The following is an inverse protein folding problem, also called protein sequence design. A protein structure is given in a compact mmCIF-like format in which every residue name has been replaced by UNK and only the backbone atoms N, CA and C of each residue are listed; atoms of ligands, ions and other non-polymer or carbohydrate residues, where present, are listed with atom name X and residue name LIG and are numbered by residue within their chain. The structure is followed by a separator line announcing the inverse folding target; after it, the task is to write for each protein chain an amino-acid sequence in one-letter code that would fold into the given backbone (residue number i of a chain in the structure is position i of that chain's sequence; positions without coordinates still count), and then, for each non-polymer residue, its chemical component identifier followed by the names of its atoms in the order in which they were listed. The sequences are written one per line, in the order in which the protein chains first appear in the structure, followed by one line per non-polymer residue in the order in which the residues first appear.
data_IF_596147132441
#
_entry.id   IF_596147132441
#
_cell.length_a   1.000
_cell.length_b   1.000
_cell.length_c   1.000
_cell.angle_alpha   90.00
_cell.angle_beta   90.00
_cell.angle_gamma   90.00
#
_symmetry.space_group_name_H-M   'P 1'
#
loop_
_entity.id
_entity.type
_entity.pdbx_description
1 polymer ?
#
# COMPACT_ATOMS: atom_id res chain seq x y z
N UNK A 1 -13.59 -1.86 32.11
CA UNK A 1 -13.85 -3.64 31.90
C UNK A 1 -12.69 -3.60 31.16
N UNK A 2 -12.09 -5.28 31.13
CA UNK A 2 -11.07 -5.78 30.38
C UNK A 2 -10.96 -6.64 29.56
N UNK A 3 -9.70 -6.82 28.71
CA UNK A 3 -10.02 -7.31 27.34
C UNK A 3 -9.13 -8.94 27.53
N UNK A 4 -9.51 -9.84 27.45
CA UNK A 4 -8.52 -11.17 28.24
C UNK A 4 -7.48 -11.39 27.27
N UNK A 5 -6.81 -12.40 27.40
CA UNK A 5 -5.22 -13.04 27.38
C UNK A 5 -4.94 -13.18 25.78
N UNK A 6 -3.65 -12.84 25.52
CA UNK A 6 -1.96 -13.35 26.38
C UNK A 6 -1.82 -14.55 25.89
N UNK A 7 -1.03 -14.66 24.67
CA UNK A 7 0.02 -16.07 24.75
C UNK A 7 0.99 -15.43 23.44
N UNK A 8 2.14 -15.35 23.37
CA UNK A 8 3.52 -15.93 24.22
C UNK A 8 4.98 -15.65 23.93
N UNK A 9 5.73 -15.38 24.46
CA UNK A 9 6.96 -14.14 24.37
C UNK A 9 8.33 -15.03 24.18
N UNK A 10 9.34 -15.26 23.04
CA UNK A 10 10.63 -15.09 23.39
C UNK A 10 11.35 -14.49 21.97
N UNK A 11 12.42 -13.39 22.17
CA UNK A 11 12.68 -12.75 21.22
C UNK A 11 14.60 -13.78 20.88
N UNK A 12 14.84 -13.74 19.67
CA UNK A 12 16.32 -14.16 19.87
C UNK A 12 17.46 -13.68 20.19
N UNK A 13 18.75 -13.63 20.59
CA UNK A 13 19.79 -13.04 21.18
C UNK A 13 20.61 -12.41 19.98
N UNK A 14 20.82 -10.97 20.52
CA UNK A 14 21.91 -9.83 20.09
C UNK A 14 23.38 -10.95 19.96
N UNK A 15 24.49 -10.64 19.08
CA UNK A 15 25.98 -10.62 19.19
C UNK A 15 26.55 -9.59 18.63
N UNK A 16 27.61 -8.92 19.25
CA UNK A 16 28.41 -8.05 19.51
C UNK A 16 30.03 -8.42 18.58
N UNK A 17 30.59 -8.19 17.65
CA UNK A 17 31.58 -7.93 17.67
C UNK A 17 32.40 -7.25 16.56
N UNK A 18 33.42 -6.88 17.14
CA UNK A 18 33.81 -5.79 16.73
C UNK A 18 35.98 -5.85 16.47
N UNK A 19 36.30 -4.90 15.84
CA UNK A 19 38.11 -4.20 15.32
C UNK A 19 37.87 -5.68 14.16
N UNK A 20 38.41 -4.83 12.81
CA UNK A 20 40.00 -3.95 12.37
C UNK A 20 41.06 -4.48 12.14
N UNK A 21 41.52 -4.48 10.96
CA UNK A 21 41.43 -3.45 9.76
C UNK A 21 42.62 -3.87 8.87
N UNK A 22 43.01 -3.40 7.91
CA UNK A 22 43.52 -1.96 7.20
C UNK A 22 43.66 -1.85 5.52
N UNK A 23 44.19 -0.91 5.41
CA UNK A 23 45.47 -0.43 3.87
C UNK A 23 44.56 -0.07 2.88
N UNK A 24 45.23 0.99 2.12
CA UNK A 24 45.29 2.19 1.02
C UNK A 24 45.25 1.54 -0.85
N UNK A 25 44.28 1.90 -1.38
CA UNK A 25 44.78 2.19 -2.63
C UNK A 25 43.83 3.02 -3.23
N UNK A 26 44.18 3.98 -3.82
CA UNK A 26 43.56 5.12 -4.60
C UNK A 26 42.81 4.76 -5.94
N UNK A 27 41.50 4.89 -6.24
CA UNK A 27 40.98 4.41 -7.95
C UNK A 27 39.91 5.08 -8.14
N UNK A 28 39.93 6.09 -8.76
CA UNK A 28 38.78 6.94 -8.63
C UNK A 28 37.83 6.68 -10.26
N UNK A 29 37.18 5.58 -10.29
CA UNK A 29 35.92 5.43 -11.23
C UNK A 29 34.96 4.65 -10.86
N UNK A 30 34.26 5.65 -10.03
CA UNK A 30 32.94 5.28 -9.56
C UNK A 30 32.07 4.93 -10.87
N UNK A 31 31.90 3.85 -12.08
CA UNK A 31 30.92 3.62 -12.53
C UNK A 31 29.51 3.47 -11.42
N UNK A 32 28.48 4.14 -11.86
CA UNK A 32 27.23 4.22 -11.29
C UNK A 32 26.55 2.42 -11.25
N UNK A 33 26.56 1.68 -11.18
CA UNK A 33 26.26 1.00 -10.78
C UNK A 33 25.17 0.30 -9.95
N UNK A 34 24.16 1.68 -9.62
CA UNK A 34 22.67 1.67 -9.09
C UNK A 34 21.70 0.83 -9.70
N UNK A 35 21.68 0.19 -9.31
CA UNK A 35 20.44 -0.58 -10.38
C UNK A 35 19.14 0.32 -9.61
N UNK A 36 18.19 0.72 -10.85
CA UNK A 36 17.39 1.44 -9.93
C UNK A 36 16.08 0.79 -8.88
N UNK A 37 15.43 1.61 -8.05
CA UNK A 37 15.01 0.59 -6.47
C UNK A 37 13.36 -0.11 -7.70
N UNK A 38 13.00 0.69 -8.53
CA UNK A 38 11.69 -0.16 -9.56
C UNK A 38 12.37 -1.54 -10.19
N UNK A 39 13.42 -2.06 -10.28
CA UNK A 39 14.03 -2.87 -11.23
C UNK A 39 13.53 -4.47 -10.35
N UNK A 40 14.30 -3.90 -8.82
CA UNK A 40 13.88 -4.98 -8.00
C UNK A 40 13.86 -4.55 -6.59
N UNK A 41 12.59 -4.35 -6.14
CA UNK A 41 12.34 -3.72 -4.67
C UNK A 41 12.71 -4.28 -3.69
N UNK A 42 13.84 -3.77 -3.24
CA UNK A 42 14.39 -3.70 -2.16
C UNK A 42 13.54 -2.60 -1.17
N UNK A 43 12.63 -3.21 -0.88
CA UNK A 43 11.47 -2.15 -0.32
C UNK A 43 12.00 -1.22 1.07
N UNK A 44 13.29 -1.56 1.58
CA UNK A 44 13.84 -0.67 3.10
C UNK A 44 14.38 0.71 2.29
N UNK A 45 14.40 0.60 0.67
CA UNK A 45 15.17 1.57 -0.06
C UNK A 45 13.81 2.78 -0.53
N UNK A 46 12.53 2.28 -0.38
CA UNK A 46 11.42 2.98 -0.86
C UNK A 46 10.69 3.20 0.24
N UNK A 47 10.37 2.78 1.23
CA UNK A 47 9.40 3.16 3.03
C UNK A 47 9.92 2.37 3.58
N UNK A 48 9.84 3.04 4.63
CA UNK A 48 9.56 2.56 6.35
C UNK A 48 8.83 2.58 6.64
N UNK A 49 8.40 1.09 7.16
CA UNK A 49 6.95 0.79 8.02
C UNK A 49 7.57 1.80 9.66
N UNK A 50 6.59 2.48 10.33
CA UNK A 50 6.46 3.03 11.71
C UNK A 50 5.51 2.09 12.52
N UNK A 51 5.75 1.65 13.59
CA UNK A 51 5.07 0.95 14.31
C UNK A 51 4.55 1.55 15.20
N UNK A 52 3.44 2.71 15.45
CA UNK A 52 3.12 2.93 16.78
C UNK A 52 2.30 2.44 17.08
N UNK A 53 2.20 2.88 18.65
CA UNK A 53 1.40 1.85 19.58
C UNK A 53 -0.31 2.15 19.38
N UNK A 54 -0.68 1.07 19.24
CA UNK A 54 -1.97 1.06 19.09
C UNK A 54 -2.63 -0.13 18.12
N UNK A 55 -3.93 -0.53 17.71
CA UNK A 55 -4.01 -0.81 17.09
C UNK A 55 -4.60 -0.23 15.46
N UNK A 56 -3.75 -0.83 14.71
CA UNK A 56 -4.02 -0.33 13.25
C UNK A 56 -3.24 1.29 13.34
N UNK A 57 -2.28 1.44 14.26
CA UNK A 57 -1.48 2.67 14.38
C UNK A 57 -0.49 2.48 13.53
N UNK A 58 0.17 1.34 13.12
CA UNK A 58 1.23 1.64 11.63
C UNK A 58 1.12 2.29 10.66
N UNK A 59 2.16 2.27 10.12
CA UNK A 59 2.37 3.24 8.54
C UNK A 59 3.57 3.24 7.94
N UNK A 60 3.31 2.90 6.08
CA UNK A 60 4.45 3.31 5.87
C UNK A 60 4.57 4.57 5.06
N UNK A 61 6.01 5.12 5.52
CA UNK A 61 6.55 6.65 5.03
C UNK A 61 7.37 6.21 4.04
N UNK A 62 7.14 7.01 2.95
CA UNK A 62 7.97 7.28 1.52
C UNK A 62 9.58 7.55 2.09
N UNK A 63 10.90 6.88 1.54
CA UNK A 63 12.00 7.26 1.40
C UNK A 63 12.30 8.01 0.26
N UNK A 64 11.66 8.05 -1.51
CA UNK A 64 11.92 8.71 -2.28
C UNK A 64 10.81 9.72 -2.58
N UNK A 65 11.48 10.11 -3.32
CA UNK A 65 10.54 11.40 -4.03
C UNK A 65 10.71 10.73 -5.20
N UNK A 66 9.27 10.43 -6.21
CA UNK A 66 8.65 10.64 -7.33
C UNK A 66 8.06 11.03 -7.66
N UNK A 67 8.19 11.43 -9.46
CA UNK A 67 7.18 12.11 -10.04
C UNK A 67 5.42 11.45 -9.84
N UNK A 68 4.52 12.00 -10.53
CA UNK A 68 3.04 11.58 -10.52
C UNK A 68 2.89 10.11 -11.80
N UNK A 69 2.24 9.10 -11.61
CA UNK A 69 2.61 8.06 -12.16
C UNK A 69 3.32 7.27 -12.55
N UNK A 70 4.21 7.41 -11.60
CA UNK A 70 5.67 6.61 -11.61
C UNK A 70 5.26 5.34 -10.89
N UNK A 71 5.82 4.26 -11.35
CA UNK A 71 5.87 3.14 -9.95
C UNK A 71 7.35 3.42 -9.12
N UNK A 72 6.13 2.94 -7.91
CA UNK A 72 6.71 2.88 -6.87
C UNK A 72 7.27 2.08 -6.04
N UNK A 73 6.81 0.90 -6.69
CA UNK A 73 6.91 -0.21 -6.38
C UNK A 73 6.10 -1.85 -7.44
N UNK A 74 6.86 -3.02 -7.19
CA UNK A 74 6.27 -3.84 -8.37
C UNK A 74 5.59 -5.13 -7.16
N UNK A 75 4.48 -5.97 -7.23
CA UNK A 75 4.15 -6.92 -6.98
C UNK A 75 4.92 -7.83 -6.93
N UNK A 76 5.92 -8.38 -6.58
CA UNK A 76 6.37 -9.29 -7.06
C UNK A 76 6.06 -11.25 -6.40
N UNK A 77 5.67 -10.99 -5.74
CA UNK A 77 5.60 -12.22 -4.83
C UNK A 77 4.02 -12.51 -3.82
N UNK A 78 3.32 -12.00 -4.26
CA UNK A 78 1.60 -11.90 -4.40
C UNK A 78 1.48 -13.69 -4.50
N UNK A 79 0.51 -14.18 -3.13
CA UNK A 79 -0.19 -15.71 -3.18
C UNK A 79 -2.02 -15.36 -2.83
N UNK A 80 -2.40 -16.20 -3.27
CA UNK A 80 -4.09 -16.19 -3.39
C UNK A 80 -4.25 -16.36 -1.94
N UNK A 81 -5.36 -15.30 -1.90
CA UNK A 81 -5.83 -15.38 -0.03
C UNK A 81 -7.18 -15.75 0.16
N UNK A 82 -7.71 -15.91 0.92
CA UNK A 82 -9.30 -15.89 1.28
C UNK A 82 -9.44 -14.17 1.83
N UNK A 83 -10.50 -13.49 1.95
CA UNK A 83 -10.63 -11.84 2.08
C UNK A 83 -10.66 -11.91 3.75
N UNK A 84 -9.87 -11.02 4.04
CA UNK A 84 -9.25 -10.43 4.80
C UNK A 84 -8.68 -9.47 5.26
N UNK A 85 -8.67 -8.63 6.13
CA UNK A 85 -7.87 -7.41 6.60
C UNK A 85 -6.58 -6.91 6.35
N UNK A 86 -6.21 -7.80 5.83
CA UNK A 86 -4.59 -7.81 5.22
C UNK A 86 -4.69 -8.20 3.94
N UNK A 87 -5.63 -8.79 3.40
CA UNK A 87 -5.89 -9.33 1.74
C UNK A 87 -6.08 -8.07 0.85
N UNK A 88 -5.51 -8.27 -0.46
CA UNK A 88 -6.55 -6.95 -1.11
C UNK A 88 -6.98 -8.04 -2.18
N UNK A 89 -8.32 -6.96 -3.03
CA UNK A 89 -8.71 -7.76 -4.49
C UNK A 89 -7.61 -7.89 -5.64
N UNK A 90 -7.48 -8.52 -6.06
CA UNK A 90 -6.97 -8.19 -7.49
C UNK A 90 -7.36 -8.73 -8.69
N UNK A 91 -8.84 -8.82 -8.46
CA UNK A 91 -9.60 -9.29 -9.69
C UNK A 91 -11.11 -9.66 -9.00
N UNK A 92 -11.63 -10.08 -10.35
CA UNK A 92 -13.43 -10.43 -9.61
C UNK A 92 -13.61 -11.50 -8.11
N UNK A 93 -13.17 -12.38 -8.16
CA UNK A 93 -12.90 -13.56 -7.42
C UNK A 93 -11.61 -14.19 -6.94
N UNK A 94 -10.72 -12.95 -7.13
CA UNK A 94 -9.41 -13.07 -6.96
C UNK A 94 -8.72 -12.11 -5.29
N UNK A 95 -8.44 -12.70 -4.27
CA UNK A 95 -7.58 -11.86 -3.46
C UNK A 95 -6.99 -12.29 -3.27
N UNK A 96 -5.23 -11.33 -2.96
CA UNK A 96 -4.04 -12.13 -2.81
C UNK A 96 -3.45 -11.32 -1.23
N UNK A 97 -2.60 -12.34 -0.41
CA UNK A 97 -1.65 -11.89 0.59
C UNK A 97 -0.77 -11.13 0.21
N UNK A 98 -0.09 -9.89 0.04
CA UNK A 98 0.86 -9.03 -0.33
C UNK A 98 2.70 -9.42 -0.43
N UNK A 99 2.57 -10.62 0.90
CA UNK A 99 3.79 -10.98 1.55
C UNK A 99 4.53 -9.91 1.67
N UNK A 100 4.77 -8.98 1.59
CA UNK A 100 5.61 -7.93 2.28
C UNK A 100 5.33 -6.71 2.65
N UNK A 101 5.81 -5.54 3.37
CA UNK A 101 5.68 -4.34 3.90
C UNK A 101 4.73 -3.43 3.02
N UNK A 102 4.36 -3.95 1.90
CA UNK A 102 3.27 -2.71 0.95
C UNK A 102 1.79 -2.99 1.58
N UNK A 103 1.66 -4.03 2.83
CA UNK A 103 0.79 -4.56 3.29
C UNK A 103 0.07 -3.66 4.92
N UNK A 104 1.15 -2.51 5.26
CA UNK A 104 1.18 -1.57 5.94
C UNK A 104 0.87 0.48 5.31
N UNK A 105 0.37 -0.17 3.97
CA UNK A 105 -0.09 1.03 3.26
C UNK A 105 -1.63 1.40 3.69
N UNK A 106 -1.51 2.62 4.38
CA UNK A 106 -2.94 2.95 4.31
C UNK A 106 -3.82 3.33 3.86
N UNK A 107 -5.05 3.61 3.97
CA UNK A 107 -6.27 4.07 3.57
C UNK A 107 -6.04 5.81 3.75
N UNK A 108 -6.27 6.19 2.62
CA UNK A 108 -7.05 7.61 2.62
C UNK A 108 -7.85 7.85 1.97
N UNK A 109 -8.78 8.70 1.42
CA UNK A 109 -9.78 9.35 0.79
C UNK A 109 -8.88 10.51 -0.12
N UNK A 110 -7.86 10.90 -0.25
CA UNK A 110 -6.73 11.84 -0.80
C UNK A 110 -5.34 10.90 -0.90
N UNK A 111 -5.54 10.19 -1.71
CA UNK A 111 -4.30 8.99 -1.84
C UNK A 111 -3.23 9.36 -2.81
N UNK A 112 -1.87 8.69 -1.95
CA UNK A 112 -0.53 9.48 -2.21
C UNK A 112 -0.34 8.38 -3.20
N UNK A 113 -0.70 7.03 -3.29
CA UNK A 113 -0.26 5.87 -4.37
C UNK A 113 -1.35 5.14 -4.94
N UNK A 114 -1.83 4.61 -5.74
CA UNK A 114 -2.66 3.73 -6.78
C UNK A 114 -2.21 2.81 -7.10
N UNK A 115 -2.61 1.35 -6.69
CA UNK A 115 -2.36 -0.17 -6.51
C UNK A 115 -3.03 -0.86 -7.98
N UNK A 116 -1.92 -0.90 -9.21
CA UNK A 116 -2.74 -1.38 -9.99
C UNK A 116 -2.44 -3.01 -10.27
N UNK A 117 -3.34 -3.05 -9.98
CA UNK A 117 -3.54 -4.80 -9.98
C UNK A 117 -3.69 -5.20 -11.82
N UNK A 118 -3.95 -4.72 -12.49
CA UNK A 118 -3.67 -5.51 -14.35
C UNK A 118 -2.29 -5.10 -14.46
N UNK A 119 -1.33 -4.37 -13.72
CA UNK A 119 -0.18 -4.41 -14.04
C UNK A 119 0.98 -5.21 -13.16
N UNK A 120 0.49 -5.29 -11.79
CA UNK A 120 0.78 -5.68 -10.55
C UNK A 120 2.03 -4.45 -10.38
N UNK A 121 1.15 -3.39 -10.32
CA UNK A 121 2.31 -2.17 -9.72
C UNK A 121 1.83 -1.60 -8.49
N UNK A 122 2.58 -0.90 -7.68
CA UNK A 122 2.03 0.45 -7.39
C UNK A 122 2.89 1.34 -7.43
N UNK A 123 1.68 2.27 -8.09
CA UNK A 123 1.79 3.37 -8.68
C UNK A 123 2.22 4.78 -7.98
N UNK A 124 3.01 5.74 -8.18
CA UNK A 124 2.35 7.46 -7.60
C UNK A 124 1.05 7.53 -8.28
N UNK A 125 0.05 8.26 -7.24
CA UNK A 125 -1.47 8.57 -7.59
C UNK A 125 -1.00 10.00 -9.00
N UNK A 126 -1.64 9.30 -10.17
CA UNK A 126 -1.50 10.50 -11.47
C UNK A 126 -1.99 11.63 -11.06
N UNK A 127 -2.84 11.90 -10.57
CA UNK A 127 -3.87 13.04 -10.03
C UNK A 127 -2.75 14.10 -9.16
N UNK A 128 -1.95 13.42 -8.76
CA UNK A 128 -1.23 14.45 -7.59
C UNK A 128 0.16 14.75 -8.36
N UNK A 129 -0.71 16.27 -8.29
CA UNK A 129 1.00 17.44 -9.62
C UNK A 129 2.20 16.93 -9.14
N UNK A 130 2.16 17.02 -7.58
CA UNK A 130 3.57 17.60 -6.85
C UNK A 130 4.36 15.86 -6.50
N UNK A 131 3.71 15.37 -7.38
CA UNK A 131 4.00 13.21 -7.05
C UNK A 131 3.98 12.95 -5.68
N UNK A 132 5.10 12.02 -5.73
CA UNK A 132 5.44 11.60 -4.02
C UNK A 132 6.77 12.34 -3.57
N UNK A 133 6.80 12.38 -2.28
CA UNK A 133 8.43 13.17 -1.67
C UNK A 133 8.54 11.84 -0.46
N UNK A 134 9.55 12.30 -0.18
CA UNK A 134 10.32 11.36 0.47
C UNK A 134 9.85 11.92 2.10
N UNK A 135 9.34 10.99 3.09
CA UNK A 135 8.71 11.53 4.24
C UNK A 135 7.43 11.95 3.76
N UNK A 136 6.41 11.68 2.90
CA UNK A 136 4.73 11.38 2.53
C UNK A 136 4.44 10.10 3.40
N UNK A 137 3.25 10.09 3.76
CA UNK A 137 2.83 8.77 4.52
C UNK A 137 2.30 8.52 2.75
N UNK A 138 2.46 6.87 2.82
CA UNK A 138 1.82 5.72 1.84
C UNK A 138 0.40 5.69 1.85
N UNK A 139 -0.03 5.96 0.86
CA UNK A 139 -1.65 5.71 0.81
C UNK A 139 -2.21 5.47 0.08
N UNK A 140 -3.20 4.15 -0.20
CA UNK A 140 -4.03 4.28 -1.23
C UNK A 140 -5.72 4.69 -0.97
N UNK A 141 -6.47 4.60 -1.94
CA UNK A 141 -8.06 4.21 -1.51
C UNK A 141 -8.80 3.24 -1.45
N UNK A 142 -8.87 2.68 -0.64
CA UNK A 142 -8.94 0.91 -0.37
C UNK A 142 -10.25 0.82 -1.46
N UNK A 143 -11.31 1.01 -2.03
CA UNK A 143 -12.63 0.30 -2.40
C UNK A 143 -12.02 0.80 -4.20
N UNK A 144 -10.35 1.31 -4.73
CA UNK A 144 -9.88 0.97 -5.82
C UNK A 144 -9.45 -0.28 -6.08
N UNK A 145 -9.33 -1.10 -4.92
CA UNK A 145 -9.19 -2.51 -5.24
C UNK A 145 -10.75 -3.28 -4.85
N UNK A 146 -10.88 -3.05 -3.44
CA UNK A 146 -11.84 -3.33 -2.68
C UNK A 146 -13.69 -3.26 -3.24
N UNK A 147 -14.07 -4.31 -3.74
CA UNK A 147 -15.59 -4.17 -3.64
C UNK A 147 -16.77 -4.23 -2.99
N UNK A 148 -15.90 -5.02 -1.51
CA UNK A 148 -16.90 -5.58 -0.51
C UNK A 148 -16.00 -5.75 0.92
N UNK A 149 -16.16 -4.83 1.83
CA UNK A 149 -14.81 -5.17 2.52
C UNK A 149 -14.86 -5.70 3.81
N UNK A 150 -14.45 -7.10 4.24
CA UNK A 150 -14.15 -8.08 5.16
C UNK A 150 -14.71 -7.21 6.45
N UNK A 151 -13.37 -5.97 6.87
CA UNK A 151 -14.08 -5.44 7.78
C UNK A 151 -13.93 -4.00 7.72
N UNK A 152 -15.08 -3.19 7.34
CA UNK A 152 -15.04 -1.83 7.26
C UNK A 152 -15.06 -0.95 8.17
N UNK A 153 -14.79 0.02 8.50
CA UNK A 153 -14.39 1.18 9.35
C UNK A 153 -14.42 2.62 9.17
N UNK A 154 -14.06 3.35 10.03
CA UNK A 154 -14.59 4.87 10.26
C UNK A 154 -13.20 5.84 9.97
N UNK A 155 -13.08 6.80 9.08
CA UNK A 155 -11.91 6.96 7.79
C UNK A 155 -11.45 8.21 9.00
N UNK A 156 -10.27 8.16 9.24
CA UNK A 156 -9.01 8.95 10.18
C UNK A 156 -8.29 10.17 9.32
N UNK A 157 -8.33 9.79 8.13
CA UNK A 157 -7.06 10.51 7.12
C UNK A 157 -7.10 11.74 7.29
N UNK A 158 -8.20 12.62 7.34
CA UNK A 158 -8.34 13.79 7.80
C UNK A 158 -8.32 14.67 6.55
N UNK A 159 -8.46 14.10 5.47
CA UNK A 159 -8.34 14.85 4.08
C UNK A 159 -9.78 15.57 4.14
N UNK A 160 -9.83 16.60 3.31
CA UNK A 160 -10.46 17.75 3.00
C UNK A 160 -11.63 16.80 2.42
N UNK A 161 -11.46 16.14 1.90
CA UNK A 161 -12.88 15.24 0.71
C UNK A 161 -12.80 13.80 1.34
N UNK A 162 -12.59 13.87 2.83
CA UNK A 162 -12.96 12.32 3.55
C UNK A 162 -14.21 12.27 3.26
N UNK A 163 -14.55 11.03 3.54
CA UNK A 163 -15.78 9.73 3.09
C UNK A 163 -16.56 9.41 4.41
N UNK A 164 -15.65 9.78 5.48
CA UNK A 164 -16.42 9.13 6.76
C UNK A 164 -16.20 7.12 6.55
N UNK A 165 -17.06 6.58 6.40
CA UNK A 165 -16.86 5.29 6.39
C UNK A 165 -16.17 4.60 5.47
N UNK A 166 -16.04 3.43 5.21
CA UNK A 166 -15.14 2.96 4.14
C UNK A 166 -16.01 1.99 4.35
N UNK A 167 -16.72 0.55 3.07
CA UNK A 167 -17.03 -0.77 3.12
C UNK A 167 -16.09 -1.12 1.96
N UNK A 168 -16.11 -0.81 1.07
CA UNK A 168 -15.72 -0.86 -0.47
C UNK A 168 -16.52 -0.20 -1.43
N UNK A 169 -16.10 -0.48 -2.97
CA UNK A 169 -17.13 0.52 -3.93
C UNK A 169 -18.54 0.17 -3.63
N UNK A 170 -18.83 -1.02 -3.66
CA UNK A 170 -20.39 -1.56 -3.62
C UNK A 170 -21.25 -1.11 -2.98
N UNK A 171 -20.86 0.08 -1.71
CA UNK A 171 -21.87 0.83 -0.96
C UNK A 171 -21.60 2.23 -1.77
N UNK A 172 -20.62 2.47 -1.93
CA UNK A 172 -20.19 3.96 -2.93
C UNK A 172 -21.45 4.17 -3.46
N UNK A 173 -21.91 5.70 -3.80
CA UNK A 173 -22.26 6.44 -5.00
C UNK A 173 -21.13 6.34 -6.22
N UNK A 174 -22.12 6.36 -7.40
CA UNK A 174 -20.74 6.54 -8.88
C UNK A 174 -20.26 7.87 -9.10
N UNK A 175 -20.75 9.10 -8.97
CA UNK A 175 -20.29 10.19 -8.20
C UNK A 175 -19.37 11.04 -7.57
N UNK A 176 -18.95 9.93 -6.54
CA UNK A 176 -18.03 9.79 -5.26
C UNK A 176 -16.59 9.22 -6.05
N UNK A 177 -16.99 7.44 -6.36
CA UNK A 177 -15.93 7.02 -7.30
C UNK A 177 -15.40 7.42 -8.56
N UNK A 178 -16.04 7.99 -8.99
CA UNK A 178 -15.68 9.18 -10.69
C UNK A 178 -14.83 10.08 -10.27
N UNK A 179 -14.40 10.34 -9.13
CA UNK A 179 -13.39 10.86 -8.55
C UNK A 179 -12.24 10.57 -8.34
N UNK A 180 -12.02 8.98 -8.54
CA UNK A 180 -10.82 8.44 -7.90
C UNK A 180 -10.23 7.05 -9.47
N UNK A 181 -9.07 7.18 -9.00
CA UNK A 181 -9.09 5.95 -10.07
C UNK A 181 -9.45 4.83 -9.22
N UNK A 182 -9.58 3.86 -10.14
CA UNK A 182 -10.27 2.10 -9.83
C UNK A 182 -9.38 1.55 -10.74
N UNK A 183 -9.34 0.09 -10.03
CA UNK A 183 -9.10 -1.63 -10.89
C UNK A 183 -10.24 -1.60 -11.92
N UNK A 184 -9.99 -2.35 -13.30
CA UNK A 184 -10.83 -2.69 -14.10
C UNK A 184 -11.98 -3.40 -13.24
N UNK A 185 -11.61 -4.62 -12.43
CA UNK A 185 -12.95 -5.34 -12.04
C UNK A 185 -13.39 -4.87 -11.05
N UNK A 186 -13.38 -3.54 -10.77
CA UNK A 186 -14.18 -2.63 -9.73
C UNK A 186 -15.70 -2.13 -10.90
N UNK A 187 -15.05 -1.63 -11.72
CA UNK A 187 -15.72 -0.94 -13.00
C UNK A 187 -16.56 -2.24 -13.50
N UNK A 188 -16.10 -2.80 -13.71
CA UNK A 188 -16.46 -4.01 -14.32
C UNK A 188 -18.03 -4.28 -13.37
N UNK A 189 -18.09 -4.21 -12.01
CA UNK A 189 -18.68 -5.42 -10.90
C UNK A 189 -20.30 -4.01 -10.77
N UNK A 190 -19.03 -2.55 -10.89
CA UNK A 190 -20.61 -1.37 -10.79
C UNK A 190 -21.04 -1.22 -11.70
N UNK A 191 -20.56 -1.72 -13.62
CA UNK A 191 -21.32 -1.85 -14.69
C UNK A 191 -22.35 -2.69 -14.67
N UNK A 192 -22.01 -4.20 -14.06
CA UNK A 192 -22.76 -5.45 -13.60
C UNK A 192 -24.27 -4.65 -12.35
N UNK A 193 -23.47 -4.06 -11.16
CA UNK A 193 -24.50 -3.38 -10.17
C UNK A 193 -25.92 -2.47 -10.74
N UNK A 194 -25.16 -1.79 -11.51
CA UNK A 194 -26.17 -0.44 -12.64
C UNK A 194 -26.75 -0.90 -13.67
N UNK A 195 -26.83 -2.17 -14.18
CA UNK A 195 -27.62 -2.86 -15.14
C UNK A 195 -28.90 -4.01 -14.19
N UNK A 196 -28.23 -4.01 -12.96
CA UNK A 196 -29.24 -4.88 -12.02
C UNK A 196 -30.37 -3.97 -11.64
N UNK A 197 -29.55 -2.57 -10.90
CA UNK A 197 -30.69 -1.99 -10.38
C UNK A 197 -31.49 -0.89 -11.09
N UNK A 198 -31.43 -1.54 -12.49
CA UNK A 198 -32.23 -0.84 -13.89
C UNK A 198 -33.34 -1.88 -14.83
N UNK A 199 -33.48 -2.92 -13.94
CA UNK A 199 -34.30 -4.13 -14.60
C UNK A 199 -35.50 -4.07 -13.36
#
# INVERSE_FOLDING_TARGET
MAPPSAITSTPPPASNGKLSAETNAPSNLASNTTIPAWVQPDLNRLLRVEHNPGSFASRSVSLVSLPAGAIFARISSPTPATVAYSSVQAGRDLHIELNCDLVYINHSCDPTLIFDMERWEVRVNPDREEGLKAGDELTFFYPSTEWDMAQPFDCLCKSKGCRGRISGAKDMKLGVLDAYWLNKHVEDLLAEKNKIGKS
#
